data_IF_624805029922
#
_entry.id   IF_624805029922
#
_cell.length_a   1.000
_cell.length_b   1.000
_cell.length_c   1.000
_cell.angle_alpha   90.00
_cell.angle_beta   90.00
_cell.angle_gamma   90.00
#
_symmetry.space_group_name_H-M   'P 1'
#
loop_
_entity.id
_entity.type
_entity.pdbx_description
1 polymer ?
#
# COMPACT_ATOMS: atom_id res chain seq x y z
N UNK A 1 -7.47 -23.75 18.67
CA UNK A 1 -7.41 -23.76 16.67
C UNK A 1 -7.81 -22.21 16.67
N UNK A 2 -7.46 -21.60 16.12
CA UNK A 2 -7.38 -20.00 15.19
C UNK A 2 -7.83 -20.48 13.68
N UNK A 3 -8.65 -20.05 13.15
CA UNK A 3 -8.99 -19.43 11.45
C UNK A 3 -8.02 -18.77 11.34
N UNK A 4 -7.58 -18.51 10.33
CA UNK A 4 -7.11 -17.39 9.15
C UNK A 4 -8.16 -16.94 8.96
N UNK A 5 -8.44 -15.32 8.71
CA UNK A 5 -9.00 -14.46 8.61
C UNK A 5 -9.18 -14.37 7.20
N UNK A 6 -7.70 -14.01 6.63
CA UNK A 6 -7.82 -14.14 5.24
C UNK A 6 -7.85 -15.42 4.37
N UNK A 7 -7.11 -16.54 4.60
CA UNK A 7 -7.46 -17.52 3.80
C UNK A 7 -8.68 -18.72 4.40
N UNK A 8 -9.02 -18.59 5.51
CA UNK A 8 -10.31 -19.70 6.26
C UNK A 8 -9.34 -20.58 6.93
N UNK A 9 -8.26 -21.33 6.48
CA UNK A 9 -7.84 -22.53 7.49
C UNK A 9 -7.60 -22.27 8.51
N UNK A 10 -7.70 -23.54 8.73
CA UNK A 10 -7.72 -23.80 10.54
C UNK A 10 -6.30 -23.95 10.95
N UNK A 11 -5.53 -23.20 11.65
CA UNK A 11 -4.36 -23.50 12.43
C UNK A 11 -4.40 -24.77 13.70
N UNK A 12 -4.01 -25.66 13.73
CA UNK A 12 -4.23 -26.89 14.52
C UNK A 12 -2.67 -26.53 15.93
N UNK A 13 -2.25 -25.20 15.47
CA UNK A 13 -1.32 -24.39 16.82
C UNK A 13 -1.58 -23.66 17.18
N UNK A 14 -2.16 -23.19 17.83
CA UNK A 14 -2.54 -21.74 18.84
C UNK A 14 -1.21 -21.12 19.21
N UNK A 15 -0.19 -21.45 19.11
CA UNK A 15 1.05 -20.61 20.03
C UNK A 15 1.50 -19.75 18.53
N UNK A 16 0.99 -19.90 17.28
CA UNK A 16 1.83 -19.53 16.10
C UNK A 16 0.77 -18.29 16.16
N UNK A 17 2.21 -16.83 15.55
CA UNK A 17 1.02 -15.36 15.70
C UNK A 17 0.79 -15.48 14.25
N UNK A 18 1.05 -16.81 13.27
CA UNK A 18 0.73 -16.08 11.99
C UNK A 18 -0.09 -17.35 11.26
N UNK A 19 -0.64 -17.19 10.29
CA UNK A 19 -1.11 -18.53 9.07
C UNK A 19 0.20 -18.98 8.60
N UNK A 20 0.11 -20.20 8.70
CA UNK A 20 1.07 -21.23 7.53
C UNK A 20 0.76 -21.57 6.72
N UNK A 21 -0.51 -20.88 6.17
CA UNK A 21 -0.97 -21.46 4.75
C UNK A 21 -0.87 -20.18 4.01
N UNK A 22 -1.10 -18.99 4.44
CA UNK A 22 -1.14 -17.48 3.38
C UNK A 22 -0.01 -16.50 3.89
N UNK A 23 0.57 -16.81 5.38
CA UNK A 23 1.46 -15.87 6.23
C UNK A 23 0.88 -14.79 6.88
N UNK A 24 -0.83 -14.39 6.64
CA UNK A 24 -1.30 -13.18 7.02
C UNK A 24 -0.96 -13.65 8.48
N UNK A 25 -0.75 -12.25 9.89
CA UNK A 25 -0.69 -12.58 10.77
C UNK A 25 -2.12 -12.98 12.03
N UNK A 26 -2.30 -13.78 12.20
CA UNK A 26 -3.01 -14.03 13.44
C UNK A 26 -2.65 -12.42 14.63
N UNK A 27 -3.32 -11.23 13.77
CA UNK A 27 -2.61 -9.87 15.25
C UNK A 27 -3.15 -10.48 16.36
N UNK A 28 -2.16 -10.17 16.96
CA UNK A 28 -1.86 -10.49 18.82
C UNK A 28 -3.92 -9.50 19.34
N UNK A 29 -4.80 -10.32 19.26
CA UNK A 29 -5.91 -9.88 19.53
C UNK A 29 -6.04 -10.49 21.29
N UNK A 30 -5.31 -9.02 22.00
CA UNK A 30 -5.78 -9.13 23.05
C UNK A 30 -7.49 -9.52 22.99
N UNK A 31 -8.16 -11.03 23.72
CA UNK A 31 -9.36 -11.24 23.78
C UNK A 31 -9.97 -11.91 22.15
N UNK A 32 -10.13 -13.49 22.51
CA UNK A 32 -10.70 -14.42 21.19
C UNK A 32 -11.42 -13.15 20.32
N UNK A 33 -10.88 -13.61 19.11
CA UNK A 33 -11.75 -13.28 17.70
C UNK A 33 -13.16 -13.46 17.78
N UNK A 34 -14.70 -12.58 17.75
CA UNK A 34 -15.64 -13.02 17.86
C UNK A 34 -15.76 -13.21 16.12
N UNK A 35 -16.56 -14.46 16.22
CA UNK A 35 -17.28 -14.56 14.86
C UNK A 35 -17.41 -13.43 13.82
N UNK A 36 -17.21 -13.12 13.12
CA UNK A 36 -17.60 -12.13 12.02
C UNK A 36 -19.07 -11.72 12.03
N UNK A 37 -19.42 -10.65 12.68
CA UNK A 37 -20.36 -9.92 13.09
C UNK A 37 -21.45 -10.35 12.07
N UNK A 38 -22.71 -10.58 12.64
CA UNK A 38 -23.75 -10.94 11.65
C UNK A 38 -24.19 -9.06 11.16
N UNK A 39 -24.70 -8.89 9.77
CA UNK A 39 -24.78 -7.49 9.48
C UNK A 39 -25.84 -6.67 10.40
N UNK A 40 -26.42 -7.61 10.95
CA UNK A 40 -28.32 -7.17 11.88
C UNK A 40 -27.00 -6.63 13.59
N UNK A 41 -25.71 -6.74 13.66
CA UNK A 41 -25.46 -6.49 14.77
C UNK A 41 -24.31 -5.06 14.46
N UNK A 42 -24.30 -4.63 13.54
CA UNK A 42 -23.26 -3.62 13.78
C UNK A 42 -24.37 -2.05 14.01
N UNK A 43 -23.32 -1.39 14.41
CA UNK A 43 -23.53 -0.30 15.04
C UNK A 43 -24.33 0.50 14.62
N UNK A 44 -25.19 1.40 15.20
CA UNK A 44 -25.58 2.98 13.98
C UNK A 44 -24.52 4.30 14.17
N UNK A 45 -23.77 4.00 14.65
CA UNK A 45 -22.28 5.02 14.68
C UNK A 45 -21.49 4.77 13.63
N UNK A 46 -21.75 5.46 12.44
CA UNK A 46 -20.55 5.06 11.05
C UNK A 46 -19.31 4.57 11.81
N UNK A 47 -18.73 5.64 12.57
CA UNK A 47 -17.29 5.46 12.82
C UNK A 47 -16.93 3.65 13.58
N UNK A 48 -17.87 4.02 14.54
CA UNK A 48 -17.65 2.48 15.36
C UNK A 48 -18.43 1.12 15.16
N UNK A 49 -18.82 1.31 13.48
CA UNK A 49 -19.39 0.48 12.25
C UNK A 49 -18.10 0.07 11.45
N UNK A 50 -17.23 1.28 11.18
CA UNK A 50 -16.12 0.80 10.22
C UNK A 50 -14.60 0.25 10.75
N UNK A 51 -14.80 0.41 12.24
CA UNK A 51 -13.69 0.04 13.00
C UNK A 51 -14.58 -1.47 13.46
N UNK A 52 -15.19 -1.72 13.72
CA UNK A 52 -15.76 -3.26 13.65
C UNK A 52 -15.98 -3.85 12.85
N UNK A 53 -15.89 -3.46 11.18
CA UNK A 53 -15.70 -3.90 10.17
C UNK A 53 -14.21 -4.17 9.84
N UNK A 54 -13.14 -2.86 10.35
CA UNK A 54 -11.77 -3.48 10.34
C UNK A 54 -11.29 -4.63 11.27
N UNK A 55 -12.11 -4.45 12.08
CA UNK A 55 -11.15 -5.62 13.34
C UNK A 55 -11.77 -6.77 12.46
N UNK A 56 -12.84 -6.94 11.72
CA UNK A 56 -13.23 -8.25 11.75
C UNK A 56 -12.91 -8.67 10.27
N UNK A 57 -11.79 -7.84 9.56
CA UNK A 57 -10.81 -7.97 8.35
C UNK A 57 -11.80 -7.80 6.87
N UNK A 58 -12.87 -6.89 7.20
CA UNK A 58 -13.78 -6.44 5.78
C UNK A 58 -13.29 -4.93 5.77
N UNK A 59 -12.44 -5.15 4.96
CA UNK A 59 -11.57 -3.99 4.51
C UNK A 59 -12.18 -3.10 3.51
N UNK A 60 -12.59 -3.50 2.38
CA UNK A 60 -13.11 -2.95 1.40
C UNK A 60 -14.30 -2.02 2.39
N UNK A 61 -15.34 -2.66 2.69
CA UNK A 61 -17.06 -2.59 3.60
C UNK A 61 -16.12 -1.43 4.40
N UNK A 62 -15.62 -1.82 5.25
CA UNK A 62 -14.66 -0.92 6.53
C UNK A 62 -14.35 0.79 5.74
N UNK A 63 -13.73 1.14 4.88
CA UNK A 63 -13.59 1.66 3.76
C UNK A 63 -14.69 2.98 3.46
N UNK A 64 -15.02 1.75 2.62
CA UNK A 64 -16.39 2.71 2.07
C UNK A 64 -17.50 3.11 3.44
N UNK A 65 -17.51 2.43 4.20
CA UNK A 65 -18.36 3.00 5.81
C UNK A 65 -17.77 4.61 6.08
N UNK A 66 -16.38 4.65 5.80
CA UNK A 66 -15.65 5.44 6.41
C UNK A 66 -16.14 6.67 5.74
N UNK A 67 -15.60 6.20 4.04
CA UNK A 67 -15.65 7.37 3.09
C UNK A 67 -17.13 7.91 2.79
N UNK A 68 -18.20 7.18 3.11
CA UNK A 68 -19.48 7.68 2.61
C UNK A 68 -20.17 8.81 3.96
N UNK A 69 -19.40 8.55 5.01
CA UNK A 69 -19.63 9.13 6.85
C UNK A 69 -18.84 10.08 6.83
N UNK A 70 -17.33 10.12 6.75
CA UNK A 70 -16.47 11.23 7.09
C UNK A 70 -16.92 12.40 6.46
N UNK A 71 -17.63 12.83 5.38
CA UNK A 71 -18.28 14.02 4.94
C UNK A 71 -18.70 15.15 5.97
N UNK A 72 -19.83 13.94 6.40
CA UNK A 72 -21.13 14.51 7.25
C UNK A 72 -20.40 14.36 8.59
N UNK A 73 -19.14 14.30 9.08
CA UNK A 73 -18.81 14.64 10.58
C UNK A 73 -17.71 15.44 10.69
N UNK A 74 -17.66 15.92 11.64
CA UNK A 74 -16.12 16.91 11.93
C UNK A 74 -15.31 15.53 12.25
N UNK A 75 -14.14 15.52 12.00
CA UNK A 75 -13.23 14.06 11.97
C UNK A 75 -12.12 14.92 13.04
N UNK A 76 -11.93 14.81 14.56
CA UNK A 76 -11.07 15.52 15.12
C UNK A 76 -9.63 14.19 15.27
N UNK A 77 -8.77 14.49 15.50
CA UNK A 77 -7.45 14.02 15.98
C UNK A 77 -7.49 12.75 16.35
N UNK A 78 -8.49 12.18 17.19
CA UNK A 78 -8.32 10.93 17.99
C UNK A 78 -9.41 9.98 17.01
N UNK A 79 -10.34 10.97 16.63
CA UNK A 79 -10.88 9.56 15.58
C UNK A 79 -10.01 9.84 14.05
N UNK A 80 -9.55 11.08 13.53
CA UNK A 80 -8.38 10.59 12.53
C UNK A 80 -7.74 9.55 13.18
N UNK A 81 -6.71 9.21 14.10
CA UNK A 81 -6.05 8.19 14.40
C UNK A 81 -6.50 6.82 15.04
N UNK A 82 -7.94 6.86 15.15
CA UNK A 82 -8.59 5.46 15.10
C UNK A 82 -8.71 5.14 14.08
N UNK A 83 -8.86 5.89 13.00
CA UNK A 83 -9.16 5.61 11.67
C UNK A 83 -7.93 5.06 10.82
N UNK A 84 -6.73 5.65 11.07
CA UNK A 84 -5.43 5.43 10.23
C UNK A 84 -5.04 4.15 11.07
N UNK A 85 -5.34 3.80 12.40
CA UNK A 85 -5.04 2.78 13.38
C UNK A 85 -5.32 1.69 13.01
N UNK A 86 -6.64 1.86 12.52
CA UNK A 86 -8.10 0.24 12.32
C UNK A 86 -7.58 0.04 11.04
N UNK A 87 -7.39 0.53 9.95
CA UNK A 87 -6.78 0.58 8.86
C UNK A 87 -5.22 -0.03 8.63
N UNK A 88 -4.72 0.25 8.86
CA UNK A 88 -3.16 -0.47 9.21
C UNK A 88 -3.29 -1.48 9.94
N UNK A 89 -3.93 -1.73 11.15
CA UNK A 89 -4.20 -3.29 11.88
C UNK A 89 -4.97 -4.04 10.59
N UNK A 90 -5.78 -3.64 10.03
CA UNK A 90 -6.55 -4.70 9.20
C UNK A 90 -5.62 -5.05 7.96
N UNK A 91 -5.01 -4.02 7.38
CA UNK A 91 -4.02 -4.53 6.40
C UNK A 91 -3.04 -5.30 6.73
N UNK A 92 -2.36 -5.32 7.84
CA UNK A 92 -1.46 -6.11 8.59
C UNK A 92 -2.22 -7.52 9.16
N UNK A 93 -3.23 -7.72 9.18
CA UNK A 93 -4.07 -9.01 9.23
C UNK A 93 -4.48 -10.22 8.42
N UNK A 94 -4.75 -9.23 7.24
CA UNK A 94 -5.26 -9.67 6.17
C UNK A 94 -4.01 -9.75 4.72
N UNK A 95 -4.09 -11.06 3.89
CA UNK A 95 -3.19 -11.04 2.53
C UNK A 95 -4.13 -10.52 2.15
N UNK A 96 -4.03 -8.70 1.68
CA UNK A 96 -4.86 -8.05 0.76
C UNK A 96 -4.30 -8.55 -0.97
N UNK A 97 -4.86 -8.19 -1.58
CA UNK A 97 -4.98 -8.95 -3.05
C UNK A 97 -5.03 -7.92 -3.66
N UNK A 98 -4.34 -7.16 -5.10
CA UNK A 98 -4.60 -5.66 -5.70
C UNK A 98 -5.94 -5.75 -6.27
N UNK A 99 -7.03 -6.64 -6.11
CA UNK A 99 -8.50 -6.44 -6.48
C UNK A 99 -9.00 -6.04 -5.20
N UNK A 100 -8.99 -6.96 -4.07
CA UNK A 100 -9.38 -6.34 -2.79
C UNK A 100 -8.90 -4.85 -2.43
N UNK A 101 -7.68 -4.50 -2.81
CA UNK A 101 -7.29 -3.05 -2.71
C UNK A 101 -7.69 -2.12 -3.46
N UNK A 102 -7.95 -2.42 -4.86
CA UNK A 102 -8.44 -1.72 -5.18
C UNK A 102 -10.45 -1.13 -5.42
N UNK A 103 -10.79 -2.71 -5.23
CA UNK A 103 -12.13 -2.18 -4.39
C UNK A 103 -12.19 -1.52 -3.07
N UNK A 104 -11.37 -1.07 -2.67
CA UNK A 104 -12.01 0.06 -1.43
C UNK A 104 -11.94 0.97 -2.03
N UNK A 105 -10.62 1.69 -2.89
CA UNK A 105 -11.08 2.95 -3.38
C UNK A 105 -10.25 3.87 -2.27
N UNK A 106 -8.95 3.53 -1.98
CA UNK A 106 -8.22 4.39 -0.91
C UNK A 106 -8.00 5.53 -1.19
N UNK A 107 -8.01 6.24 -2.62
CA UNK A 107 -7.98 7.43 -3.18
C UNK A 107 -8.95 8.30 -2.53
N UNK A 108 -10.44 7.66 -3.01
CA UNK A 108 -11.22 8.72 -3.34
C UNK A 108 -12.14 8.55 -1.02
N UNK A 109 -11.56 7.67 -0.94
CA UNK A 109 -11.34 7.45 0.62
C UNK A 109 -10.27 8.96 1.82
N UNK A 110 -8.92 8.62 0.81
CA UNK A 110 -7.92 10.18 1.51
C UNK A 110 -8.87 11.58 0.51
N UNK A 111 -9.60 11.32 -0.40
CA UNK A 111 -10.02 12.91 -0.75
C UNK A 111 -11.22 13.33 0.52
N UNK A 112 -11.49 12.21 1.02
CA UNK A 112 -12.78 12.71 2.51
C UNK A 112 -12.35 13.50 2.90
N UNK A 113 -10.59 13.21 3.45
CA UNK A 113 -9.96 14.26 4.59
C UNK A 113 -8.80 14.99 4.21
N UNK A 114 -9.30 16.64 3.61
CA UNK A 114 -8.15 17.12 2.73
C UNK A 114 -7.38 17.73 3.48
N UNK A 115 -7.41 18.43 4.83
CA UNK A 115 -6.62 18.46 5.64
C UNK A 115 -5.56 16.99 6.38
N UNK A 116 -5.82 16.17 6.02
CA UNK A 116 -4.81 14.99 6.12
C UNK A 116 -3.96 14.51 5.38
N UNK A 117 -3.63 13.59 5.75
CA UNK A 117 -2.76 12.85 4.81
C UNK A 117 -2.43 11.45 4.86
N UNK A 118 -4.03 10.25 4.79
CA UNK A 118 -4.11 9.16 5.33
C UNK A 118 -3.52 8.25 4.58
N UNK A 119 -2.90 8.12 3.38
CA UNK A 119 -2.02 7.25 2.62
C UNK A 119 -0.81 7.31 3.47
N UNK A 120 0.15 8.50 3.29
CA UNK A 120 1.56 8.46 3.82
C UNK A 120 1.53 7.94 5.79
N UNK A 121 0.26 8.43 6.09
CA UNK A 121 0.04 8.23 7.54
C UNK A 121 -0.23 6.36 7.97
N UNK A 122 -0.80 6.44 6.94
CA UNK A 122 -0.77 4.30 7.03
C UNK A 122 0.66 3.77 7.08
N UNK A 123 0.91 3.90 5.70
CA UNK A 123 2.37 4.09 4.94
C UNK A 123 3.23 4.23 6.19
N UNK A 124 3.31 5.09 6.88
CA UNK A 124 4.52 5.27 8.30
C UNK A 124 4.02 4.30 8.84
N UNK A 125 2.64 4.05 9.57
CA UNK A 125 2.79 2.69 10.20
C UNK A 125 3.02 1.48 9.87
N UNK A 126 2.27 1.25 8.71
CA UNK A 126 2.70 -0.34 8.32
C UNK A 126 4.20 -0.39 8.15
N UNK A 127 5.13 0.70 8.10
CA UNK A 127 6.59 0.40 7.98
C UNK A 127 7.18 0.35 9.53
N UNK A 128 6.16 1.09 10.37
CA UNK A 128 6.80 1.00 11.91
C UNK A 128 6.35 -0.58 12.66
N UNK A 129 5.33 -1.15 11.97
CA UNK A 129 5.31 -2.61 12.32
C UNK A 129 6.07 -3.53 11.94
N UNK A 130 7.16 -3.11 10.78
CA UNK A 130 7.94 -4.40 10.54
C UNK A 130 8.40 -5.08 11.95
N UNK A 131 8.68 -4.65 12.58
CA UNK A 131 9.14 -5.40 14.13
C UNK A 131 8.25 -6.74 14.86
N UNK A 132 7.25 -6.41 14.37
CA UNK A 132 6.04 -7.21 14.75
C UNK A 132 6.17 -8.97 13.93
N UNK A 133 6.90 -8.36 12.61
CA UNK A 133 7.08 -9.35 11.23
C UNK A 133 8.24 -10.64 11.70
N UNK A 134 7.92 -11.96 12.07
CA UNK A 134 8.81 -13.03 12.14
C UNK A 134 8.95 -13.89 11.16
N UNK A 135 8.63 -13.72 10.37
CA UNK A 135 8.71 -14.62 8.82
C UNK A 135 8.85 -13.95 7.95
N UNK A 136 9.48 -14.20 6.30
CA UNK A 136 9.44 -13.48 5.28
C UNK A 136 8.37 -13.44 4.81
N UNK A 137 7.34 -14.49 5.41
CA UNK A 137 5.91 -13.75 4.28
C UNK A 137 5.12 -12.86 4.87
N UNK A 138 5.52 -12.73 6.05
CA UNK A 138 5.00 -11.50 7.03
C UNK A 138 5.34 -10.25 6.35
N UNK A 139 6.28 -9.87 6.05
CA UNK A 139 7.16 -8.91 5.91
C UNK A 139 6.39 -8.47 4.10
N UNK A 140 6.92 -9.75 3.51
CA UNK A 140 5.79 -9.50 2.11
C UNK A 140 4.38 -9.14 2.17
N UNK A 141 3.68 -9.65 3.58
CA UNK A 141 2.36 -9.67 3.50
C UNK A 141 1.96 -7.69 3.93
N UNK A 142 2.93 -7.22 4.58
CA UNK A 142 2.89 -6.13 4.48
C UNK A 142 3.53 -5.13 3.85
N UNK A 143 4.74 -5.63 3.04
CA UNK A 143 5.09 -4.49 2.02
C UNK A 143 3.95 -4.59 0.65
N UNK A 144 2.88 -5.89 0.63
CA UNK A 144 2.20 -5.42 -0.88
C UNK A 144 1.06 -4.19 -0.02
N UNK A 145 0.60 -4.39 0.96
CA UNK A 145 -0.38 -3.13 0.71
C UNK A 145 0.15 -1.49 0.75
N UNK A 146 1.42 -1.73 1.36
CA UNK A 146 2.25 -0.18 1.64
C UNK A 146 2.88 -0.33 0.24
N UNK A 147 3.36 -1.16 -0.67
CA UNK A 147 3.31 -0.82 -2.31
C UNK A 147 1.98 0.03 -3.33
N UNK A 148 0.76 -0.71 -2.53
CA UNK A 148 -0.37 -0.39 -2.89
C UNK A 148 -0.44 1.20 -2.74
N UNK A 149 -0.28 1.57 -1.63
CA UNK A 149 -0.42 2.62 -0.83
C UNK A 149 0.52 3.91 -1.46
N UNK A 150 2.06 3.62 -1.91
CA UNK A 150 2.85 4.13 -2.16
C UNK A 150 2.38 4.54 -3.81
N UNK A 151 1.68 3.86 -4.76
CA UNK A 151 1.26 4.03 -5.76
C UNK A 151 0.13 4.58 -6.10
N UNK A 152 -0.31 4.78 -4.91
CA UNK A 152 -2.07 5.53 -4.93
C UNK A 152 -1.73 7.15 -4.18
N UNK A 153 -0.23 7.37 -3.90
CA UNK A 153 0.33 9.01 -3.43
C UNK A 153 0.44 9.54 -4.77
N UNK A 154 0.69 8.80 -5.60
CA UNK A 154 0.89 10.10 -6.74
C UNK A 154 -0.14 10.43 -7.49
N UNK A 155 -1.55 10.16 -7.48
CA UNK A 155 -2.57 10.20 -7.66
C UNK A 155 -3.17 11.61 -6.72
N UNK A 156 -2.48 11.78 -5.30
CA UNK A 156 -2.75 12.48 -4.88
C UNK A 156 -2.33 13.32 -4.54
N UNK A 157 -0.55 13.40 -4.61
CA UNK A 157 0.70 14.64 -4.58
C UNK A 157 0.85 15.23 -5.89
N UNK A 158 0.62 16.30 -6.77
CA UNK A 158 1.26 16.52 -7.86
C UNK A 158 2.28 17.67 -7.39
N UNK A 159 2.46 17.54 -6.24
CA UNK A 159 4.10 18.24 -5.96
C UNK A 159 5.06 17.72 -6.24
N UNK A 160 6.57 17.62 -7.19
CA UNK A 160 7.30 17.13 -7.12
C UNK A 160 7.88 17.10 -5.74
N UNK A 161 8.41 17.58 -5.37
CA UNK A 161 8.63 18.02 -3.84
C UNK A 161 8.30 16.93 -2.75
N UNK A 162 7.52 16.91 -2.53
CA UNK A 162 6.31 16.15 -1.71
C UNK A 162 6.36 14.58 -2.60
N UNK A 163 6.52 14.54 -3.63
CA UNK A 163 6.49 13.19 -4.14
C UNK A 163 8.09 12.67 -4.37
N UNK A 164 8.58 13.27 -3.93
CA UNK A 164 10.30 12.77 -4.01
C UNK A 164 10.38 12.43 -2.43
N UNK A 165 10.34 13.70 -1.31
CA UNK A 165 10.03 12.98 0.03
C UNK A 165 8.98 11.25 0.14
N UNK A 166 8.03 11.31 -0.26
CA UNK A 166 7.61 10.44 -0.43
C UNK A 166 8.44 8.78 -1.06
N UNK A 167 8.88 9.36 -1.61
CA UNK A 167 9.81 7.92 -2.62
C UNK A 167 11.35 8.11 -1.72
N UNK A 168 11.67 9.03 -1.35
CA UNK A 168 12.61 8.89 -0.57
C UNK A 168 12.62 7.83 0.71
N UNK A 169 11.26 8.22 1.47
CA UNK A 169 10.61 7.22 2.94
C UNK A 169 10.28 5.58 2.45
N UNK A 170 9.17 5.48 0.82
CA UNK A 170 9.47 4.46 0.41
C UNK A 170 10.68 3.49 0.08
N UNK A 171 11.71 4.45 -0.13
CA UNK A 171 12.97 3.22 -0.71
C UNK A 171 13.53 2.83 0.47
N UNK A 172 13.79 3.84 1.68
CA UNK A 172 14.20 3.70 3.13
C UNK A 172 13.37 2.41 3.64
N UNK A 173 12.28 2.68 3.43
CA UNK A 173 11.19 1.73 4.05
C UNK A 173 10.94 0.67 3.53
N UNK A 174 11.81 0.02 2.51
CA UNK A 174 11.35 -1.11 1.62
C UNK A 174 12.69 -1.82 1.67
N UNK A 175 13.67 -0.64 1.58
CA UNK A 175 15.15 -1.35 1.74
C UNK A 175 15.12 -2.18 3.79
N UNK A 176 14.32 -1.36 4.39
CA UNK A 176 14.99 -2.33 5.88
C UNK A 176 13.73 -2.88 5.76
N UNK A 177 12.60 -3.48 5.15
CA UNK A 177 12.12 -4.29 4.63
C UNK A 177 12.72 -6.04 3.82
N UNK A 178 13.36 -5.28 3.36
CA UNK A 178 14.40 -6.45 2.38
C UNK A 178 15.47 -6.95 3.66
N UNK A 179 16.04 -6.06 4.26
CA UNK A 179 17.00 -6.06 5.18
C UNK A 179 16.28 -6.90 6.36
N UNK A 180 15.29 -6.76 7.30
CA UNK A 180 15.03 -7.70 8.35
C UNK A 180 14.16 -9.15 7.41
N UNK A 181 13.71 -9.15 6.22
CA UNK A 181 13.42 -10.41 5.48
C UNK A 181 14.85 -11.33 5.11
N UNK A 182 15.77 -11.10 5.57
CA UNK A 182 17.08 -11.94 4.75
C UNK A 182 17.13 -12.29 6.11
N UNK A 183 16.79 -12.32 7.01
CA UNK A 183 17.40 -13.12 8.34
C UNK A 183 15.90 -13.81 8.83
N UNK A 184 14.90 -13.80 7.88
CA UNK A 184 13.94 -14.34 8.08
C UNK A 184 13.64 -15.55 8.01
N UNK A 185 12.63 -16.70 8.10
CA UNK A 185 12.60 -17.84 7.28
C UNK A 185 11.38 -17.71 6.88
N UNK A 186 11.47 -18.79 5.44
CA UNK A 186 10.42 -18.35 4.33
C UNK A 186 9.52 -19.58 4.57
N UNK A 187 8.42 -19.26 4.99
CA UNK A 187 7.33 -20.59 5.41
C UNK A 187 6.94 -21.48 4.32
N UNK A 188 7.35 -20.93 2.79
CA UNK A 188 7.26 -21.61 1.79
C UNK A 188 8.34 -21.54 0.87
N UNK A 189 9.25 -22.27 1.48
CA UNK A 189 10.70 -22.90 0.53
C UNK A 189 10.52 -22.63 -0.85
N UNK A 190 9.48 -23.95 -1.09
CA UNK A 190 9.01 -24.38 -2.49
C UNK A 190 8.62 -23.41 -3.20
N UNK A 191 7.89 -22.31 -2.80
CA UNK A 191 7.26 -21.39 -3.60
C UNK A 191 8.21 -20.46 -4.59
N UNK A 192 7.72 -20.45 -5.54
CA UNK A 192 8.92 -19.14 -6.60
C UNK A 192 7.90 -18.57 -7.70
N UNK A 193 8.01 -17.44 -7.78
CA UNK A 193 8.86 -16.67 -6.94
C UNK A 193 8.46 -16.14 -5.03
N UNK A 194 9.72 -16.37 -4.64
CA UNK A 194 9.86 -16.60 -2.86
C UNK A 194 9.56 -15.09 -2.42
N UNK A 195 9.26 -14.70 -0.71
CA UNK A 195 8.64 -13.56 -0.46
C UNK A 195 10.45 -12.26 -1.10
N UNK A 196 11.39 -12.89 -1.02
CA UNK A 196 12.68 -11.91 -0.93
C UNK A 196 12.61 -11.49 -2.35
N UNK A 197 11.98 -12.70 -3.43
CA UNK A 197 12.44 -12.03 -4.73
C UNK A 197 10.87 -11.29 -5.12
N UNK A 198 10.20 -10.99 -4.66
CA UNK A 198 9.09 -10.07 -4.48
C UNK A 198 9.57 -8.75 -3.93
N UNK A 199 10.24 -8.78 -2.64
CA UNK A 199 10.96 -7.59 -1.72
C UNK A 199 11.96 -6.97 -2.37
N UNK A 200 12.73 -7.73 -3.04
CA UNK A 200 13.72 -7.50 -4.18
C UNK A 200 12.84 -6.24 -5.22
N UNK A 201 12.30 -7.13 -5.99
CA UNK A 201 11.72 -6.61 -6.90
C UNK A 201 11.47 -5.34 -6.75
N UNK A 202 10.33 -4.69 -5.22
CA UNK A 202 9.91 -3.32 -5.02
C UNK A 202 10.79 -2.72 -4.68
N UNK A 203 12.05 -2.86 -3.88
CA UNK A 203 13.34 -1.83 -3.47
C UNK A 203 14.02 -1.97 -4.62
N UNK A 204 14.04 -2.16 -6.11
CA UNK A 204 14.81 -2.15 -6.61
C UNK A 204 13.63 -1.36 -7.60
N UNK A 205 12.10 -1.19 -7.84
CA UNK A 205 11.01 -0.37 -8.50
C UNK A 205 11.28 0.81 -7.20
N UNK A 206 10.87 1.16 -6.20
CA UNK A 206 11.28 2.40 -5.33
C UNK A 206 12.39 3.05 -5.42
N UNK A 207 13.55 2.59 -5.93
CA UNK A 207 14.92 2.90 -5.99
C UNK A 207 14.87 3.53 -7.34
N UNK A 208 13.93 3.36 -8.14
CA UNK A 208 14.31 3.46 -9.73
C UNK A 208 13.19 4.78 -9.65
N UNK A 209 12.36 4.87 -9.14
CA UNK A 209 10.95 6.02 -9.14
C UNK A 209 11.79 6.95 -8.78
N UNK A 210 12.24 7.00 -7.43
CA UNK A 210 12.93 7.82 -6.61
C UNK A 210 14.22 8.68 -7.67
N UNK A 211 14.94 8.31 -8.37
CA UNK A 211 16.07 8.34 -8.78
C UNK A 211 15.42 9.21 -10.10
N UNK A 212 14.06 8.88 -11.13
CA UNK A 212 13.36 9.46 -11.63
C UNK A 212 12.45 10.76 -11.38
N UNK A 213 12.11 11.04 -9.90
CA UNK A 213 11.57 11.64 -9.57
C UNK A 213 12.63 12.99 -8.87
N UNK A 214 13.85 12.23 -8.24
CA UNK A 214 15.07 13.25 -8.09
C UNK A 214 15.48 13.95 -9.40
N UNK A 215 15.44 13.49 -10.64
CA UNK A 215 16.19 13.74 -11.81
C UNK A 215 15.14 15.02 -12.60
N UNK A 216 14.01 14.51 -12.37
CA UNK A 216 12.91 15.60 -12.48
C UNK A 216 12.70 16.98 -11.96
N UNK A 217 13.34 16.56 -10.49
CA UNK A 217 13.03 18.03 -9.53
C UNK A 217 14.44 18.72 -10.09
N UNK A 218 16.08 17.64 -10.05
CA UNK A 218 16.87 18.48 -10.07
C UNK A 218 17.34 19.32 -11.66
N UNK A 219 16.36 18.83 -13.17
CA UNK A 219 17.01 19.37 -13.99
C UNK A 219 15.34 20.09 -14.17
N UNK A 220 14.57 20.27 -13.57
CA UNK A 220 13.70 21.52 -13.60
C UNK A 220 13.69 22.97 -12.49
N UNK A 221 13.03 23.97 -13.16
CA UNK A 221 13.51 25.43 -12.53
C UNK A 221 12.35 25.05 -11.92
N UNK A 222 12.49 25.80 -10.09
CA UNK A 222 11.79 25.67 -9.29
C UNK A 222 10.07 26.59 -9.21
N UNK A 223 10.59 27.35 -9.74
CA UNK A 223 9.07 28.10 -10.84
C UNK A 223 8.23 27.56 -11.88
N UNK A 224 8.86 26.13 -12.20
CA UNK A 224 8.27 25.32 -12.97
C UNK A 224 7.42 24.46 -12.55
N UNK A 225 8.23 23.84 -11.55
CA UNK A 225 7.63 22.84 -10.63
C UNK A 225 6.26 23.08 -10.11
N UNK A 226 6.72 24.12 -9.24
CA UNK A 226 5.20 25.04 -8.94
C UNK A 226 4.18 25.43 -10.02
N UNK A 227 4.31 25.73 -11.34
CA UNK A 227 3.47 25.71 -11.95
C UNK A 227 2.78 24.04 -12.93
N UNK A 228 3.68 23.20 -12.80
CA UNK A 228 3.26 22.32 -13.24
C UNK A 228 2.42 21.61 -12.03
N UNK A 229 2.61 21.98 -10.86
CA UNK A 229 1.90 21.10 -9.95
C UNK A 229 0.58 21.39 -9.38
N UNK A 230 0.36 22.65 -10.03
CA UNK A 230 -1.24 23.19 -9.77
C UNK A 230 -1.58 23.16 -11.19
N UNK A 231 -1.39 22.75 -12.16
CA UNK A 231 -1.68 22.40 -13.29
C UNK A 231 -1.85 21.05 -13.29
N UNK A 232 -1.42 20.24 -12.77
CA UNK A 232 -1.93 18.98 -12.54
C UNK A 232 -3.04 18.38 -11.41
N UNK A 233 -3.11 19.34 -10.41
CA UNK A 233 -3.93 19.69 -9.97
C UNK A 233 -5.38 19.43 -9.94
N UNK A 234 -5.07 21.03 -11.17
CA UNK A 234 -6.34 21.49 -11.82
C UNK A 234 -6.85 20.50 -12.73
N UNK A 235 -6.45 19.28 -13.25
CA UNK A 235 -6.41 18.66 -14.52
C UNK A 235 -7.82 17.45 -14.09
N UNK A 236 -8.57 17.20 -15.32
CA UNK A 236 -9.46 16.62 -15.29
C UNK A 236 -9.16 14.65 -15.02
N UNK A 237 -7.85 14.94 -14.95
CA UNK A 237 -7.08 13.63 -15.08
C UNK A 237 -5.75 13.11 -15.12
N UNK A 238 -5.09 12.71 -14.23
CA UNK A 238 -3.22 12.53 -14.15
C UNK A 238 -3.22 11.20 -15.13
N UNK A 239 -3.38 12.25 -16.04
CA UNK A 239 -2.46 10.97 -17.65
C UNK A 239 -1.22 10.70 -17.44
N UNK A 240 -0.26 11.09 -16.49
CA UNK A 240 1.03 10.40 -16.23
C UNK A 240 1.04 9.26 -15.18
N UNK A 241 0.18 9.04 -15.01
CA UNK A 241 -0.67 7.64 -13.99
C UNK A 241 -0.46 6.69 -14.80
N UNK A 242 -0.91 6.46 -16.31
CA UNK A 242 -0.71 5.41 -16.91
C UNK A 242 0.45 4.36 -17.27
N UNK A 243 1.76 5.49 -17.45
CA UNK A 243 3.01 4.82 -17.57
C UNK A 243 3.52 4.38 -15.92
N UNK A 244 3.62 5.19 -14.93
CA UNK A 244 4.13 5.02 -13.53
C UNK A 244 2.77 3.48 -13.65
N UNK A 245 1.87 2.78 -13.64
CA UNK A 245 1.22 2.25 -12.77
C UNK A 245 1.36 0.64 -14.49
N UNK A 246 1.91 1.57 -15.08
CA UNK A 246 2.70 0.17 -16.11
C UNK A 246 4.30 -0.22 -15.79
N UNK A 247 4.64 0.70 -15.49
CA UNK A 247 6.47 0.48 -15.07
C UNK A 247 5.92 -0.45 -13.77
N UNK A 248 5.15 -0.22 -12.94
CA UNK A 248 4.95 -1.30 -11.58
C UNK A 248 4.52 -2.50 -11.97
N UNK A 249 3.33 -2.74 -12.92
CA UNK A 249 2.20 -3.97 -13.49
C UNK A 249 4.09 -4.70 -13.84
N UNK A 250 5.03 -3.65 -15.08
CA UNK A 250 5.76 -4.77 -15.68
C UNK A 250 6.86 -5.17 -14.77
N UNK A 251 7.57 -4.31 -13.99
CA UNK A 251 8.52 -4.94 -12.73
C UNK A 251 7.69 -5.89 -12.25
N UNK A 252 6.31 -6.09 -11.41
CA UNK A 252 6.17 -7.39 -10.81
C UNK A 252 5.90 -8.17 -11.31
N UNK A 253 5.45 -7.88 -12.52
CA UNK A 253 5.47 -9.23 -14.33
C UNK A 253 6.66 -9.75 -14.08
N UNK A 254 8.11 -8.63 -14.38
CA UNK A 254 9.38 -9.29 -14.50
C UNK A 254 10.05 -10.61 -13.11
N UNK A 255 9.55 -10.08 -12.52
CA UNK A 255 9.41 -11.46 -11.01
C UNK A 255 9.20 -13.03 -11.20
N UNK A 256 7.29 -12.97 -11.92
CA UNK A 256 7.04 -13.91 -12.09
C UNK A 256 7.77 -14.69 -13.23
N UNK A 257 8.52 -13.91 -14.69
CA UNK A 257 8.81 -14.35 -15.20
C UNK A 257 9.86 -14.90 -15.85
N UNK A 258 10.20 -15.94 -16.63
CA UNK A 258 11.87 -16.67 -16.65
C UNK A 258 13.16 -15.47 -17.30
N UNK A 259 14.02 -16.17 -16.75
CA UNK A 259 15.32 -14.86 -17.38
C UNK A 259 15.28 -14.15 -18.60
N UNK A 260 14.63 -15.00 -19.32
CA UNK A 260 14.56 -13.87 -21.00
C UNK A 260 13.40 -12.76 -20.80
N UNK A 261 12.37 -13.32 -20.28
CA UNK A 261 10.97 -12.61 -20.48
C UNK A 261 11.24 -10.97 -19.53
N UNK A 262 11.89 -11.68 -18.38
CA UNK A 262 11.91 -10.85 -17.28
C UNK A 262 12.89 -9.62 -17.54
N UNK A 263 14.05 -9.92 -18.16
CA UNK A 263 15.25 -8.82 -19.03
C UNK A 263 13.56 -8.35 -19.42
N UNK A 264 13.01 -8.58 -20.36
CA UNK A 264 12.58 -7.93 -21.67
C UNK A 264 11.41 -6.63 -20.93
N UNK A 265 10.55 -7.59 -20.26
CA UNK A 265 9.13 -6.76 -18.61
C UNK A 265 10.38 -5.48 -18.18
N UNK A 266 11.43 -6.32 -17.46
CA UNK A 266 12.49 -5.01 -16.86
C UNK A 266 12.91 -3.67 -17.50
N UNK A 267 13.18 -3.40 -18.85
CA UNK A 267 13.41 -2.65 -19.74
C UNK A 267 12.47 -1.82 -20.08
N UNK A 268 11.16 -2.95 -20.29
CA UNK A 268 9.91 -2.09 -21.27
C UNK A 268 9.39 -1.54 -19.17
N UNK A 269 9.29 -1.68 -18.06
CA UNK A 269 9.23 -1.01 -17.33
C UNK A 269 9.93 0.57 -17.13
N UNK A 270 11.44 -0.02 -17.41
CA UNK A 270 11.79 1.58 -17.51
C UNK A 270 11.68 2.37 -18.33
N UNK A 271 11.33 1.88 -19.53
CA UNK A 271 10.82 2.70 -20.55
C UNK A 271 9.70 3.61 -20.14
N UNK A 272 8.41 2.76 -19.48
CA UNK A 272 7.69 3.36 -19.14
C UNK A 272 7.62 4.58 -17.72
N UNK A 273 8.79 4.14 -16.88
CA UNK A 273 9.26 5.06 -16.06
C UNK A 273 9.89 6.65 -16.83
N UNK A 274 10.63 6.16 -17.80
CA UNK A 274 10.94 7.51 -18.58
C UNK A 274 9.66 8.28 -19.42
N UNK A 275 8.65 7.61 -19.73
CA UNK A 275 7.40 8.26 -20.38
C UNK A 275 6.91 8.80 -19.39
N UNK A 276 6.48 7.78 -17.93
CA UNK A 276 6.41 8.97 -16.85
C UNK A 276 6.58 10.27 -16.64
N UNK A 277 7.93 10.38 -16.78
CA UNK A 277 9.15 11.92 -16.47
C UNK A 277 8.47 12.91 -17.27
N UNK A 278 8.78 11.90 -18.78
CA UNK A 278 8.41 13.15 -19.79
C UNK A 278 6.50 13.46 -19.93
N UNK A 279 5.91 12.97 -19.75
CA UNK A 279 4.25 13.23 -19.99
C UNK A 279 4.22 13.90 -17.91
N UNK A 280 4.70 13.64 -17.19
CA UNK A 280 4.82 14.95 -16.34
C UNK A 280 5.09 16.41 -16.53
N UNK A 281 6.38 15.93 -16.85
CA UNK A 281 7.13 17.56 -17.61
C UNK A 281 6.68 17.98 -18.35
N UNK A 282 5.67 17.38 -19.58
CA UNK A 282 4.95 17.90 -20.42
C UNK A 282 3.61 18.70 -19.90
N UNK A 283 3.13 18.43 -18.79
CA UNK A 283 1.84 19.04 -18.18
C UNK A 283 0.99 18.14 -18.86
N UNK A 284 -0.30 18.88 -18.53
CA UNK A 284 -1.69 18.37 -19.09
C UNK A 284 -2.06 18.66 -19.66
N UNK A 285 -2.62 17.97 -20.99
CA UNK A 285 -2.66 18.31 -22.22
C UNK A 285 -4.67 18.94 -22.18
N UNK A 286 -4.44 20.72 -22.93
CA UNK A 286 -5.49 21.04 -22.90
C UNK A 286 -6.21 20.61 -23.72
#
# INVERSE_FOLDING_TARGET
MRRCPSCGKVTEDDSLDFCTHCGSYFMVRQGSAPAQPASSSLPDDPMLRGEMLMDSGRFVEGIACWRDAIPGIQLDDSAYGRVVDATTRCLLGIAVDPTTYRDAGMISFAMTMPDREPLTDIMSRLANSLDVCTIQNGVLGLANPYMYLFMDTFALYTDLRDVNEICADAEDAVGEMVEKAIHLSNAFPDSRPGPLDWLSCYSVFTGKVLDTVEDMVNSTAPGRVEELADAWASAPGLTYLSPLNNAFFLATHSTMAGKLSGKVLGRSSNSQLAAYSKMYLAGPKR
#
